data_IF_565905355948
#
_entry.id   IF_565905355948
#
_cell.length_a   1.000
_cell.length_b   1.000
_cell.length_c   1.000
_cell.angle_alpha   90.00
_cell.angle_beta   90.00
_cell.angle_gamma   90.00
#
_symmetry.space_group_name_H-M   'P 1'
#
loop_
_entity.id
_entity.type
_entity.pdbx_description
1 polymer ?
#
# COMPACT_ATOMS: atom_id res chain seq x y z
N UNK A 1 -54.18 -25.30 4.35
CA UNK A 1 -53.61 -25.12 5.54
C UNK A 1 -52.69 -25.51 5.67
N UNK A 2 -51.07 -25.75 4.63
CA UNK A 2 -50.10 -26.59 5.00
C UNK A 2 -49.42 -26.01 6.42
N UNK A 3 -49.55 -26.93 6.78
CA UNK A 3 -48.64 -27.33 8.27
C UNK A 3 -47.64 -27.21 7.66
N UNK A 4 -46.38 -26.43 8.23
CA UNK A 4 -44.90 -26.27 8.02
C UNK A 4 -44.36 -27.91 8.63
N UNK A 5 -43.88 -28.30 8.11
CA UNK A 5 -43.47 -29.43 9.10
C UNK A 5 -42.52 -29.63 9.52
N UNK A 6 -42.01 -29.73 11.12
CA UNK A 6 -40.86 -29.28 11.84
C UNK A 6 -39.83 -29.88 11.20
N UNK A 7 -39.00 -28.64 10.77
CA UNK A 7 -37.40 -28.88 10.44
C UNK A 7 -36.55 -30.10 10.79
N UNK A 8 -36.29 -30.71 10.21
CA UNK A 8 -35.32 -31.92 10.51
C UNK A 8 -34.37 -31.65 11.07
N UNK A 9 -33.97 -31.69 12.42
CA UNK A 9 -32.40 -31.63 12.82
C UNK A 9 -31.79 -33.00 12.86
N UNK A 10 -30.80 -32.85 12.34
CA UNK A 10 -29.29 -34.26 12.97
C UNK A 10 -29.91 -33.70 13.83
N UNK A 11 -28.72 -34.91 14.78
CA UNK A 11 -28.36 -34.75 15.94
C UNK A 11 -26.96 -34.84 16.23
N UNK A 12 -26.22 -34.48 14.54
CA UNK A 12 -25.21 -33.66 14.77
C UNK A 12 -25.14 -32.60 13.84
N UNK A 13 -25.34 -31.27 14.46
CA UNK A 13 -25.34 -30.23 14.03
C UNK A 13 -25.11 -29.10 15.23
N UNK A 14 -24.12 -28.40 14.67
CA UNK A 14 -23.49 -27.55 15.47
C UNK A 14 -24.43 -26.28 16.17
N UNK A 15 -25.41 -26.35 16.05
CA UNK A 15 -26.89 -25.84 16.87
C UNK A 15 -26.82 -26.41 18.16
N UNK A 16 -26.42 -27.63 18.21
CA UNK A 16 -26.27 -28.62 19.33
C UNK A 16 -25.40 -28.41 20.49
N UNK A 17 -24.32 -27.67 20.02
CA UNK A 17 -23.57 -27.50 20.96
C UNK A 17 -23.58 -25.98 21.48
N UNK A 18 -23.36 -25.97 22.94
CA UNK A 18 -22.86 -24.94 23.71
C UNK A 18 -22.22 -23.85 22.65
N UNK A 19 -22.86 -22.65 23.04
CA UNK A 19 -22.26 -21.09 22.31
C UNK A 19 -21.05 -20.74 23.40
N UNK A 20 -20.05 -21.74 23.27
CA UNK A 20 -18.92 -21.19 23.36
C UNK A 20 -17.48 -21.68 22.11
N UNK A 21 -16.28 -20.89 21.72
CA UNK A 21 -15.74 -20.89 20.99
C UNK A 21 -15.24 -22.70 21.49
N UNK A 22 -14.87 -23.29 22.25
CA UNK A 22 -13.83 -24.82 22.48
C UNK A 22 -15.27 -25.71 22.04
N UNK A 23 -15.95 -25.45 21.84
CA UNK A 23 -17.37 -26.61 21.76
C UNK A 23 -17.59 -26.61 20.17
N UNK A 24 -16.97 -24.75 19.60
CA UNK A 24 -17.48 -25.64 18.31
C UNK A 24 -16.53 -25.81 17.49
N UNK A 25 -15.27 -25.60 18.17
CA UNK A 25 -13.94 -26.03 17.85
C UNK A 25 -13.89 -27.18 17.66
N UNK A 26 -14.46 -28.29 18.82
CA UNK A 26 -14.45 -29.39 19.02
C UNK A 26 -15.80 -29.91 17.83
N UNK A 27 -16.52 -29.28 17.31
CA UNK A 27 -17.39 -29.87 16.65
C UNK A 27 -16.75 -29.85 14.97
N UNK A 28 -16.15 -28.72 14.82
CA UNK A 28 -15.28 -27.80 13.41
C UNK A 28 -14.29 -29.30 12.95
N UNK A 29 -14.21 -30.14 14.21
CA UNK A 29 -12.63 -31.29 14.00
C UNK A 29 -13.55 -32.26 13.47
N UNK A 30 -14.89 -32.73 13.35
CA UNK A 30 -15.82 -33.64 12.06
C UNK A 30 -15.55 -32.97 10.69
N UNK A 31 -15.37 -31.97 10.64
CA UNK A 31 -15.18 -31.72 8.96
C UNK A 31 -14.02 -31.45 8.80
N UNK A 32 -12.90 -31.22 9.67
CA UNK A 32 -11.50 -31.30 9.38
C UNK A 32 -11.06 -32.36 8.92
N UNK A 33 -11.90 -33.45 9.75
CA UNK A 33 -11.36 -35.41 9.41
C UNK A 33 -12.50 -35.86 8.46
N UNK A 34 -13.42 -35.11 7.87
CA UNK A 34 -13.96 -35.61 6.75
C UNK A 34 -13.29 -35.38 5.45
N UNK A 35 -12.91 -33.83 5.46
CA UNK A 35 -12.26 -32.98 4.39
C UNK A 35 -10.90 -33.89 4.03
N UNK A 36 -9.94 -34.01 5.51
CA UNK A 36 -8.90 -34.83 5.04
C UNK A 36 -9.21 -36.64 4.47
N UNK A 37 -9.50 -37.03 4.47
CA UNK A 37 -10.26 -38.16 3.94
C UNK A 37 -11.04 -38.32 2.74
N UNK A 38 -11.58 -36.97 2.36
CA UNK A 38 -12.55 -37.38 1.47
C UNK A 38 -12.34 -35.85 0.74
N UNK A 39 -11.14 -35.27 -0.24
CA UNK A 39 -11.43 -34.20 -0.10
C UNK A 39 -12.35 -33.33 -1.36
N UNK A 40 -13.02 -34.18 -2.27
CA UNK A 40 -13.70 -34.04 -3.05
C UNK A 40 -14.91 -33.28 -2.25
N UNK A 41 -15.45 -33.39 -0.81
CA UNK A 41 -16.50 -32.93 -0.03
C UNK A 41 -16.25 -31.45 0.51
N UNK A 42 -14.93 -30.94 0.37
CA UNK A 42 -14.19 -29.39 -0.10
C UNK A 42 -15.56 -28.32 -0.96
N UNK A 43 -15.58 -29.09 -1.69
CA UNK A 43 -16.48 -28.00 -3.14
C UNK A 43 -18.02 -27.90 -2.53
N UNK A 44 -18.10 -28.95 -1.89
CA UNK A 44 -19.63 -29.38 -1.44
C UNK A 44 -20.15 -28.77 -0.37
N UNK A 45 -18.77 -28.49 0.70
CA UNK A 45 -18.78 -27.35 1.81
C UNK A 45 -19.03 -26.05 1.58
N UNK A 46 -18.25 -25.55 0.46
CA UNK A 46 -18.21 -24.11 0.07
C UNK A 46 -19.36 -24.14 -0.85
N UNK A 47 -19.84 -24.81 -1.51
CA UNK A 47 -21.19 -24.54 -2.41
C UNK A 47 -22.22 -24.34 -1.02
N UNK A 48 -22.63 -25.25 -0.09
CA UNK A 48 -23.42 -24.81 1.25
C UNK A 48 -23.34 -23.76 1.65
N UNK A 49 -22.23 -23.89 2.12
CA UNK A 49 -21.86 -22.09 3.08
C UNK A 49 -22.47 -21.02 2.40
N UNK A 50 -21.90 -21.02 0.96
CA UNK A 50 -22.80 -19.98 0.19
C UNK A 50 -24.57 -19.60 0.50
N UNK A 51 -24.40 -20.80 0.04
CA UNK A 51 -26.28 -20.82 0.59
C UNK A 51 -26.49 -20.34 2.16
N UNK A 52 -25.85 -21.15 3.24
CA UNK A 52 -26.11 -20.85 4.73
C UNK A 52 -26.17 -19.62 4.65
N UNK A 53 -24.79 -18.89 4.35
CA UNK A 53 -24.93 -17.40 4.84
C UNK A 53 -25.73 -16.43 3.76
N UNK A 54 -26.39 -16.97 2.73
CA UNK A 54 -27.20 -16.22 1.79
C UNK A 54 -28.60 -16.26 3.24
N UNK A 55 -28.74 -17.24 3.58
CA UNK A 55 -30.34 -17.08 4.36
C UNK A 55 -30.01 -17.08 6.09
N UNK A 56 -28.97 -16.34 6.30
CA UNK A 56 -28.55 -16.02 8.28
C UNK A 56 -30.01 -15.76 8.55
N UNK A 57 -30.67 -14.65 7.84
CA UNK A 57 -32.00 -14.37 8.96
C UNK A 57 -32.94 -15.42 8.94
N UNK A 58 -32.84 -16.49 8.75
CA UNK A 58 -34.07 -17.56 9.14
C UNK A 58 -33.15 -18.26 10.01
N UNK A 59 -31.66 -18.12 11.14
CA UNK A 59 -31.42 -18.89 12.20
C UNK A 59 -31.85 -17.64 12.82
N UNK A 60 -32.14 -18.23 14.39
CA UNK A 60 -31.65 -17.35 15.37
C UNK A 60 -30.54 -16.47 15.80
N UNK A 61 -30.27 -15.61 16.65
CA UNK A 61 -29.44 -14.94 17.01
C UNK A 61 -28.11 -15.95 17.73
N UNK A 62 -28.22 -16.73 18.49
CA UNK A 62 -27.55 -17.99 18.90
C UNK A 62 -27.23 -18.63 17.78
N UNK A 63 -28.17 -19.02 16.56
CA UNK A 63 -27.67 -19.93 15.52
C UNK A 63 -26.49 -19.15 14.65
N UNK A 64 -26.96 -18.02 14.49
CA UNK A 64 -25.73 -17.31 13.55
C UNK A 64 -24.33 -16.97 14.38
N UNK A 65 -24.29 -16.63 15.92
CA UNK A 65 -22.80 -16.77 16.81
C UNK A 65 -22.58 -17.58 16.21
N UNK A 66 -22.97 -19.22 16.30
CA UNK A 66 -22.79 -20.83 16.45
C UNK A 66 -22.15 -20.48 14.72
N UNK A 67 -22.96 -20.48 13.57
CA UNK A 67 -22.26 -19.94 12.23
C UNK A 67 -21.43 -19.59 11.69
N UNK A 68 -20.79 -17.83 12.68
CA UNK A 68 -20.15 -17.35 12.58
C UNK A 68 -18.72 -17.66 13.23
N UNK A 69 -18.93 -18.57 14.21
CA UNK A 69 -17.48 -19.36 14.82
C UNK A 69 -16.96 -20.37 14.08
N UNK A 70 -18.07 -21.24 13.56
CA UNK A 70 -17.81 -22.13 12.75
C UNK A 70 -16.80 -21.76 11.28
N UNK A 71 -17.62 -20.72 10.89
CA UNK A 71 -17.35 -20.43 9.36
C UNK A 71 -16.15 -20.25 9.61
N UNK A 72 -15.63 -19.30 10.73
CA UNK A 72 -14.36 -18.61 10.80
C UNK A 72 -13.26 -20.08 10.66
N UNK A 73 -13.79 -20.72 11.96
CA UNK A 73 -12.95 -21.90 11.76
C UNK A 73 -12.40 -22.79 10.76
N UNK A 74 -13.18 -22.67 9.38
CA UNK A 74 -13.21 -23.51 8.70
C UNK A 74 -12.06 -22.71 8.09
N UNK A 75 -12.80 -21.07 7.53
CA UNK A 75 -11.93 -20.39 6.66
C UNK A 75 -10.23 -20.29 7.03
N UNK A 76 -9.64 -19.84 8.70
CA UNK A 76 -8.78 -20.09 9.53
C UNK A 76 -8.28 -21.64 9.02
N UNK A 77 -8.57 -22.49 8.77
CA UNK A 77 -7.95 -23.83 8.57
C UNK A 77 -8.40 -24.40 6.66
N UNK A 78 -8.77 -23.08 5.90
CA UNK A 78 -8.48 -23.22 4.32
C UNK A 78 -9.44 -24.15 4.01
N UNK A 79 -10.62 -24.78 4.85
CA UNK A 79 -11.29 -26.04 3.91
C UNK A 79 -12.23 -25.61 3.40
N UNK A 80 -12.63 -23.74 3.58
CA UNK A 80 -13.55 -23.15 2.69
C UNK A 80 -12.85 -21.99 2.37
N UNK A 81 -12.92 -21.19 1.27
CA UNK A 81 -12.51 -20.08 0.48
C UNK A 81 -13.23 -18.65 1.19
N UNK A 82 -12.65 -17.68 1.16
CA UNK A 82 -13.41 -16.82 1.78
C UNK A 82 -14.25 -15.61 0.90
N UNK A 83 -14.45 -16.42 -0.32
CA UNK A 83 -15.18 -15.98 -1.19
C UNK A 83 -16.61 -16.03 -0.70
N UNK A 84 -16.70 -17.04 -0.12
CA UNK A 84 -17.93 -17.48 0.67
C UNK A 84 -18.75 -16.29 1.05
N UNK A 85 -17.94 -15.06 1.68
CA UNK A 85 -18.45 -14.02 2.49
C UNK A 85 -18.97 -12.57 1.52
N UNK A 86 -18.85 -13.16 0.59
CA UNK A 86 -19.69 -12.40 -0.23
C UNK A 86 -21.28 -12.41 -0.74
N UNK A 87 -21.96 -13.46 0.47
CA UNK A 87 -23.05 -14.01 0.37
C UNK A 87 -23.81 -12.87 1.73
N UNK A 88 -22.97 -12.47 2.48
CA UNK A 88 -23.15 -11.32 3.15
C UNK A 88 -23.07 -9.73 2.97
N UNK A 89 -22.98 -9.51 1.67
CA UNK A 89 -23.46 -8.39 0.75
C UNK A 89 -24.97 -8.16 0.58
N UNK A 90 -25.88 -10.06 1.01
CA UNK A 90 -26.90 -9.62 0.35
C UNK A 90 -27.84 -8.18 1.10
N UNK A 91 -28.41 -7.25 0.54
CA UNK A 91 -29.08 -6.09 0.86
C UNK A 91 -30.20 -6.21 2.30
N UNK A 92 -30.76 -7.39 2.63
CA UNK A 92 -31.68 -7.37 3.33
C UNK A 92 -30.56 -7.97 4.82
N UNK A 93 -29.52 -8.84 4.39
CA UNK A 93 -28.60 -8.45 5.72
C UNK A 93 -27.82 -7.61 6.27
N UNK A 94 -27.56 -6.92 5.16
CA UNK A 94 -26.43 -5.89 5.48
C UNK A 94 -27.61 -4.57 6.09
N UNK A 95 -28.82 -4.15 5.51
CA UNK A 95 -29.81 -3.23 5.96
C UNK A 95 -30.13 -3.84 7.68
N UNK A 96 -29.92 -4.75 7.91
CA UNK A 96 -30.52 -5.60 9.09
C UNK A 96 -29.35 -5.49 10.20
N UNK A 97 -28.24 -5.12 9.52
CA UNK A 97 -27.28 -5.10 10.52
C UNK A 97 -26.45 -6.91 11.00
N UNK A 98 -27.13 -7.66 10.41
CA UNK A 98 -26.82 -9.35 10.72
C UNK A 98 -25.45 -9.72 9.74
N UNK A 99 -25.45 -8.95 8.97
CA UNK A 99 -24.00 -9.06 8.04
C UNK A 99 -22.66 -8.31 8.95
N UNK A 100 -22.97 -7.36 9.54
CA UNK A 100 -22.15 -6.63 10.17
C UNK A 100 -21.50 -7.40 11.59
N UNK A 101 -22.84 -8.16 12.51
CA UNK A 101 -22.50 -8.87 13.78
C UNK A 101 -22.01 -10.09 13.38
N UNK A 102 -22.41 -10.56 12.44
CA UNK A 102 -21.70 -11.64 11.60
C UNK A 102 -20.01 -11.91 11.48
N UNK A 103 -19.71 -10.85 10.77
CA UNK A 103 -18.38 -10.55 10.28
C UNK A 103 -17.20 -10.38 11.93
N UNK A 104 -17.90 -9.28 12.62
CA UNK A 104 -17.19 -9.24 13.58
C UNK A 104 -16.88 -10.37 14.86
N UNK A 105 -17.87 -11.33 14.67
CA UNK A 105 -17.96 -12.52 15.77
C UNK A 105 -16.64 -13.27 14.58
N UNK A 106 -16.77 -13.35 13.27
CA UNK A 106 -15.76 -14.49 12.32
C UNK A 106 -14.16 -13.96 12.06
N UNK A 107 -14.38 -12.37 12.68
CA UNK A 107 -12.63 -12.21 12.49
C UNK A 107 -12.06 -12.44 13.70
N UNK A 108 -13.05 -11.77 15.10
CA UNK A 108 -12.62 -12.00 16.52
C UNK A 108 -12.21 -13.58 16.68
N UNK A 109 -12.67 -14.09 15.76
CA UNK A 109 -12.62 -15.85 16.06
C UNK A 109 -11.39 -16.42 15.34
N UNK A 110 -11.20 -16.03 14.12
CA UNK A 110 -10.64 -15.87 13.28
C UNK A 110 -8.70 -15.34 13.52
N UNK A 111 -8.82 -14.55 14.29
CA UNK A 111 -7.54 -13.94 15.30
C UNK A 111 -7.26 -14.94 16.37
N UNK A 112 -8.09 -15.48 16.67
CA UNK A 112 -8.34 -16.27 17.54
C UNK A 112 -7.43 -17.44 17.27
N UNK A 113 -8.24 -18.28 16.32
CA UNK A 113 -7.47 -19.63 15.28
C UNK A 113 -5.99 -19.04 14.51
N UNK A 114 -5.74 -18.20 13.83
CA UNK A 114 -4.54 -17.51 13.75
C UNK A 114 -4.21 -16.05 13.38
N UNK A 115 -3.50 -15.66 12.79
CA UNK A 115 -3.27 -14.31 12.58
C UNK A 115 -3.75 -13.54 11.27
N UNK A 116 -3.60 -12.08 11.47
CA UNK A 116 -4.03 -10.86 10.18
C UNK A 116 -3.35 -11.21 9.30
N UNK A 117 -1.75 -12.00 8.81
CA UNK A 117 -1.67 -12.43 7.86
C UNK A 117 -2.55 -13.31 7.13
N UNK A 118 -2.80 -14.56 7.60
CA UNK A 118 -4.12 -15.31 6.77
C UNK A 118 -5.16 -15.07 6.65
N UNK A 119 -5.82 -14.05 7.12
CA UNK A 119 -6.63 -13.09 7.34
C UNK A 119 -6.65 -12.40 5.61
N UNK A 120 -5.76 -11.46 6.05
CA UNK A 120 -5.02 -10.36 4.73
C UNK A 120 -5.00 -11.27 3.77
N UNK A 121 -4.02 -12.46 3.54
CA UNK A 121 -4.18 -13.02 2.19
C UNK A 121 -5.45 -14.04 1.75
N UNK A 122 -6.54 -14.27 2.90
CA UNK A 122 -7.36 -14.80 1.84
C UNK A 122 -8.86 -13.96 1.49
N UNK A 123 -8.97 -12.28 2.15
CA UNK A 123 -9.32 -11.24 1.81
C UNK A 123 -8.42 -11.16 0.07
N UNK A 124 -7.36 -11.12 0.55
CA UNK A 124 -6.51 -10.34 -1.34
C UNK A 124 -7.23 -11.69 -2.45
N UNK A 125 -6.85 -13.04 -1.77
CA UNK A 125 -7.32 -14.01 -2.75
C UNK A 125 -8.90 -14.26 -3.03
N UNK A 126 -9.80 -13.43 -2.42
CA UNK A 126 -11.84 -13.30 -2.70
C UNK A 126 -11.63 -12.08 -3.11
N UNK A 127 -10.13 -11.08 -3.61
CA UNK A 127 -11.05 -10.10 -3.77
C UNK A 127 -12.49 -9.20 -2.77
N UNK A 128 -11.77 -9.27 -1.89
CA UNK A 128 -12.69 -8.78 -0.57
C UNK A 128 -12.16 -7.68 0.05
N UNK A 129 -10.31 -7.48 -0.04
CA UNK A 129 -9.92 -6.36 0.81
C UNK A 129 -10.44 -5.17 0.59
N UNK A 130 -10.82 -4.70 -0.51
CA UNK A 130 -11.83 -2.87 -0.71
C UNK A 130 -12.92 -2.98 -0.28
N UNK A 131 -13.80 -4.45 0.13
CA UNK A 131 -15.19 -4.79 0.16
C UNK A 131 -15.51 -4.78 1.98
N UNK A 132 -14.66 -4.32 2.90
CA UNK A 132 -14.76 -4.36 4.22
C UNK A 132 -16.33 -3.40 4.78
N UNK A 133 -15.65 -2.46 3.98
CA UNK A 133 -17.06 -1.44 4.52
C UNK A 133 -18.55 -1.55 4.04
N UNK A 134 -18.44 -2.85 2.84
CA UNK A 134 -20.17 -3.17 2.66
C UNK A 134 -20.68 -4.16 3.00
N UNK A 135 -19.62 -4.47 4.73
CA UNK A 135 -20.52 -5.49 5.73
C UNK A 135 -21.53 -4.26 6.38
N UNK A 136 -21.66 -2.86 6.37
CA UNK A 136 -21.78 -2.58 7.40
C UNK A 136 -23.58 -1.64 6.20
N UNK A 137 -24.60 -1.38 7.12
CA UNK A 137 -25.62 -0.29 6.22
C UNK A 137 -25.12 0.48 5.78
N UNK A 138 -25.52 0.79 4.62
CA UNK A 138 -25.41 2.20 2.71
C UNK A 138 -25.14 3.20 4.15
N UNK A 139 -25.91 3.68 5.12
CA UNK A 139 -26.00 4.62 5.45
C UNK A 139 -25.16 4.91 6.73
N UNK A 140 -24.49 4.02 7.05
CA UNK A 140 -23.28 3.90 7.83
C UNK A 140 -21.84 3.76 7.52
N UNK A 141 -21.75 3.26 6.45
CA UNK A 141 -20.86 3.07 5.65
C UNK A 141 -19.47 4.34 5.74
N UNK A 142 -19.00 4.56 6.80
CA UNK A 142 -18.42 5.39 7.14
C UNK A 142 -16.76 5.45 7.62
N UNK A 143 -15.30 5.97 7.39
CA UNK A 143 -14.48 5.63 8.15
C UNK A 143 -14.49 5.54 9.41
N UNK A 144 -15.01 6.25 10.42
CA UNK A 144 -15.17 6.76 11.69
C UNK A 144 -15.90 5.84 12.16
N UNK A 145 -17.12 5.48 11.68
CA UNK A 145 -18.35 4.61 12.36
C UNK A 145 -17.75 3.38 12.18
N UNK A 146 -16.91 2.61 11.23
CA UNK A 146 -16.41 1.49 10.99
C UNK A 146 -14.93 1.59 11.92
N UNK A 147 -14.22 2.32 12.16
CA UNK A 147 -13.22 2.00 13.15
C UNK A 147 -13.68 2.27 14.54
N UNK A 148 -14.67 2.74 14.78
CA UNK A 148 -15.32 2.81 16.23
C UNK A 148 -15.67 1.28 16.33
N UNK A 149 -16.78 0.69 15.82
CA UNK A 149 -17.30 -0.56 15.71
C UNK A 149 -16.19 -2.00 15.59
N UNK A 150 -15.27 -1.91 14.54
CA UNK A 150 -14.33 -2.78 14.98
C UNK A 150 -13.19 -2.70 16.16
N UNK A 151 -12.86 -1.65 16.59
CA UNK A 151 -12.35 -0.87 17.62
C UNK A 151 -12.70 -1.73 19.17
N UNK A 152 -13.92 -1.27 19.00
CA UNK A 152 -15.16 -1.52 20.54
C UNK A 152 -15.02 -3.39 20.26
N UNK A 153 -15.05 -3.89 19.23
CA UNK A 153 -14.96 -5.05 19.24
C UNK A 153 -13.64 -6.08 19.65
N UNK A 154 -12.81 -4.90 19.48
CA UNK A 154 -11.45 -5.47 19.77
C UNK A 154 -10.59 -6.18 18.77
N UNK A 155 -10.98 -5.31 17.54
CA UNK A 155 -10.43 -5.69 15.89
C UNK A 155 -9.95 -4.72 15.66
N UNK A 156 -9.20 -3.95 16.34
CA UNK A 156 -7.77 -3.13 16.08
C UNK A 156 -6.97 -2.92 15.01
N UNK A 157 -6.54 -4.62 14.54
CA UNK A 157 -5.74 -4.92 13.33
C UNK A 157 -6.80 -5.25 12.02
N UNK A 158 -7.82 -5.38 12.35
CA UNK A 158 -9.18 -5.02 11.29
C UNK A 158 -8.80 -3.63 10.53
N UNK A 159 -9.03 -2.76 11.45
CA UNK A 159 -9.09 -1.39 11.73
C UNK A 159 -8.11 -0.97 10.48
N UNK A 160 -6.52 -0.93 11.27
CA UNK A 160 -5.31 -0.58 10.61
C UNK A 160 -5.10 -0.81 9.60
N UNK A 161 -5.50 -2.71 8.75
CA UNK A 161 -5.56 -3.07 7.87
C UNK A 161 -6.29 -2.45 6.99
N UNK A 162 -7.57 -1.77 7.00
CA UNK A 162 -8.63 -1.15 6.17
C UNK A 162 -7.80 0.11 5.80
N UNK A 163 -7.31 0.41 7.00
CA UNK A 163 -7.00 2.28 6.76
C UNK A 163 -5.45 1.90 5.65
N UNK A 164 -4.67 0.93 5.71
CA UNK A 164 -3.52 0.57 4.81
C UNK A 164 -4.30 0.11 3.26
N UNK A 165 -5.37 -0.16 3.34
CA UNK A 165 -6.00 -0.73 2.05
C UNK A 165 -6.44 0.62 0.94
N UNK A 166 -7.07 1.55 1.59
CA UNK A 166 -7.16 2.65 1.35
C UNK A 166 -6.14 3.86 1.15
N UNK A 167 -5.10 4.15 1.46
CA UNK A 167 -4.12 4.34 2.05
C UNK A 167 -3.43 4.01 0.36
N UNK A 168 -3.22 2.58 0.10
CA UNK A 168 -2.19 2.27 -1.19
C UNK A 168 -3.37 2.29 -2.44
N UNK A 169 -4.91 2.17 -1.87
CA UNK A 169 -5.29 2.34 -3.12
C UNK A 169 -5.05 4.01 -3.76
N UNK A 170 -5.13 4.84 -2.34
CA UNK A 170 -5.15 6.42 -3.25
C UNK A 170 -3.59 6.82 -3.18
N UNK A 171 -2.74 5.81 -3.21
CA UNK A 171 -1.52 6.31 -3.48
C UNK A 171 -1.65 5.69 -5.19
N UNK A 172 -2.38 4.62 -5.39
CA UNK A 172 -2.08 4.22 -7.02
C UNK A 172 -3.02 4.92 -7.67
N UNK A 173 -3.92 5.69 -7.47
CA UNK A 173 -4.98 6.59 -8.16
C UNK A 173 -4.43 7.25 -8.62
N UNK A 174 -3.57 8.46 -7.22
CA UNK A 174 -2.36 9.48 -7.85
C UNK A 174 -1.51 9.07 -8.43
N UNK A 175 -1.08 7.70 -8.83
CA UNK A 175 0.18 7.24 -9.61
C UNK A 175 0.02 7.13 -11.11
N UNK A 176 -1.56 6.83 -11.27
CA UNK A 176 -2.05 6.12 -12.60
C UNK A 176 -2.37 7.51 -12.79
N UNK A 177 -2.93 8.48 -12.28
CA UNK A 177 -3.59 9.74 -13.33
C UNK A 177 -2.23 10.79 -13.42
N UNK A 178 -1.30 10.78 -12.45
CA UNK A 178 -0.34 11.58 -13.02
C UNK A 178 0.35 10.66 -14.46
N UNK A 179 0.11 9.44 -14.67
CA UNK A 179 1.21 8.68 -15.55
C UNK A 179 -0.14 9.05 -16.35
N UNK A 180 -0.97 9.07 -16.71
CA UNK A 180 -1.94 9.80 -18.20
C UNK A 180 -1.77 10.58 -18.12
N UNK A 181 -1.65 11.79 -16.77
CA UNK A 181 -1.28 13.09 -17.56
C UNK A 181 -0.35 13.53 -18.52
N UNK A 182 1.17 12.41 -18.43
CA UNK A 182 1.99 12.84 -18.77
C UNK A 182 1.83 11.86 -20.11
N UNK A 183 1.44 10.82 -20.66
CA UNK A 183 0.86 10.01 -22.02
C UNK A 183 -0.14 11.24 -22.64
N UNK A 184 -0.78 11.73 -22.15
CA UNK A 184 -1.66 12.28 -22.96
C UNK A 184 -0.87 13.99 -22.98
N UNK A 185 0.16 14.03 -22.55
CA UNK A 185 1.11 15.34 -23.07
C UNK A 185 0.78 16.74 -22.14
N UNK A 186 -0.06 16.30 -20.83
CA UNK A 186 -0.70 17.27 -20.25
C UNK A 186 0.64 18.54 -19.77
N UNK A 187 0.04 19.50 -19.74
CA UNK A 187 1.54 21.00 -19.47
C UNK A 187 1.72 20.38 -17.76
N UNK A 188 3.14 20.72 -17.35
CA UNK A 188 3.94 20.26 -16.01
C UNK A 188 3.13 21.07 -14.73
N UNK A 189 2.26 22.28 -15.21
CA UNK A 189 2.08 22.94 -14.17
C UNK A 189 0.74 22.16 -14.03
N UNK A 190 0.09 21.75 -15.02
CA UNK A 190 -1.47 20.73 -14.12
C UNK A 190 -1.36 19.82 -13.66
N UNK A 191 0.10 18.88 -13.66
CA UNK A 191 0.35 17.42 -13.08
C UNK A 191 1.00 18.29 -11.79
N UNK A 192 1.74 19.46 -12.04
CA UNK A 192 2.32 20.16 -10.48
C UNK A 192 0.79 20.37 -9.25
N UNK A 193 -0.33 21.55 -9.84
CA UNK A 193 -1.00 21.66 -9.56
C UNK A 193 -1.60 20.50 -9.18
N UNK A 194 -2.08 19.50 -9.67
CA UNK A 194 -2.84 18.23 -9.11
C UNK A 194 -1.64 17.57 -7.70
N UNK A 195 -0.76 17.57 -7.88
CA UNK A 195 0.22 17.13 -6.80
C UNK A 195 0.19 17.22 -5.66
N UNK A 196 0.04 19.10 -5.91
CA UNK A 196 -0.38 19.86 -4.45
C UNK A 196 -1.07 19.95 -4.18
N UNK A 197 -2.48 19.42 -5.06
CA UNK A 197 -3.66 19.10 -4.31
C UNK A 197 -3.82 18.07 -3.85
N UNK A 198 -3.32 16.91 -4.10
CA UNK A 198 -3.14 15.77 -3.35
C UNK A 198 -2.55 15.79 -1.92
N UNK A 199 -1.20 17.09 -1.86
CA UNK A 199 -0.57 16.57 -0.86
C UNK A 199 -1.63 17.46 0.03
N UNK A 200 -1.86 18.38 0.01
CA UNK A 200 -3.03 19.18 0.97
C UNK A 200 -4.05 18.53 1.38
N UNK A 201 -4.96 17.80 0.33
CA UNK A 201 -6.10 16.91 0.92
C UNK A 201 -5.81 15.97 1.51
N UNK A 202 -4.96 14.99 1.40
CA UNK A 202 -4.28 13.79 2.03
C UNK A 202 -3.18 14.35 2.89
N UNK A 203 -2.70 15.56 3.48
CA UNK A 203 -2.29 15.70 4.63
C UNK A 203 -0.98 15.09 4.75
N UNK A 204 -0.59 15.38 3.09
CA UNK A 204 0.75 14.17 2.87
C UNK A 204 2.04 15.14 3.01
N UNK A 205 3.42 14.60 3.46
CA UNK A 205 4.34 15.51 3.47
C UNK A 205 4.69 15.82 1.81
N UNK A 206 5.65 16.67 2.00
CA UNK A 206 6.22 16.78 0.15
C UNK A 206 7.55 15.85 0.20
N UNK A 207 7.80 15.34 0.97
CA UNK A 207 8.78 13.71 0.56
C UNK A 207 8.21 12.41 0.66
N UNK A 208 6.56 12.47 1.23
CA UNK A 208 6.04 11.09 0.60
C UNK A 208 5.37 11.43 -1.05
N UNK A 209 5.51 12.88 -1.14
CA UNK A 209 4.39 12.72 -2.04
C UNK A 209 5.63 12.86 -3.13
N UNK A 210 6.67 13.69 -3.08
CA UNK A 210 8.20 13.65 -4.44
C UNK A 210 8.20 12.19 -4.76
N UNK A 211 7.99 10.97 -3.48
CA UNK A 211 8.73 10.00 -3.92
C UNK A 211 7.53 8.97 -4.81
N UNK A 212 5.96 9.58 -4.60
CA UNK A 212 4.99 9.04 -5.75
C UNK A 212 5.25 9.64 -7.33
N UNK A 213 5.50 10.94 -7.19
CA UNK A 213 5.96 11.62 -8.20
C UNK A 213 7.09 11.15 -8.85
N UNK A 214 8.06 10.55 -8.30
CA UNK A 214 9.25 10.36 -8.99
C UNK A 214 8.83 8.86 -9.68
N UNK A 215 8.41 8.07 -9.04
CA UNK A 215 7.75 6.66 -9.34
C UNK A 215 7.12 6.53 -10.72
N UNK A 216 5.83 7.79 -10.63
CA UNK A 216 4.98 8.14 -11.66
C UNK A 216 5.95 7.97 -13.24
N UNK A 217 6.85 9.30 -13.00
CA UNK A 217 8.20 9.56 -13.69
C UNK A 217 8.59 8.33 -14.52
N UNK A 218 9.25 7.56 -13.83
CA UNK A 218 10.10 6.44 -13.99
C UNK A 218 9.23 5.23 -14.69
N UNK A 219 7.65 5.11 -14.54
CA UNK A 219 7.00 4.49 -14.98
C UNK A 219 5.69 5.21 -16.32
N UNK A 220 6.19 6.01 -16.41
CA UNK A 220 5.85 6.87 -17.74
C UNK A 220 6.04 6.57 -18.54
N UNK A 221 7.35 5.66 -18.64
CA UNK A 221 8.05 5.38 -20.00
C UNK A 221 8.37 3.96 -20.00
N UNK A 222 8.59 3.15 -21.45
CA UNK A 222 8.58 2.15 -21.78
C UNK A 222 10.48 2.53 -21.99
N UNK A 223 11.41 1.51 -20.87
CA UNK A 223 12.73 1.76 -21.50
C UNK A 223 13.31 0.83 -21.78
N UNK A 224 14.25 1.43 -22.91
CA UNK A 224 14.90 0.89 -23.91
C UNK A 224 15.73 -0.47 -22.86
N UNK A 225 15.59 -1.98 -24.28
CA UNK A 225 15.97 -3.22 -23.61
C UNK A 225 17.83 -3.09 -23.99
N UNK A 226 18.13 -1.95 -24.93
CA UNK A 226 19.28 -1.78 -24.86
C UNK A 226 20.31 -0.93 -24.13
N UNK A 227 20.97 -1.72 -22.86
CA UNK A 227 21.74 -0.72 -22.11
C UNK A 227 22.17 0.53 -22.78
N UNK A 228 23.01 0.26 -23.92
CA UNK A 228 23.75 1.40 -24.35
C UNK A 228 23.05 2.70 -24.63
N UNK A 229 21.08 2.33 -25.30
CA UNK A 229 20.71 3.53 -25.35
C UNK A 229 19.56 4.44 -24.41
N UNK A 230 19.93 3.59 -23.00
CA UNK A 230 19.06 3.97 -22.16
C UNK A 230 19.49 5.37 -21.31
N UNK A 231 20.87 5.36 -21.30
CA UNK A 231 21.55 6.83 -20.78
C UNK A 231 20.63 8.22 -21.93
N UNK A 232 20.69 8.28 -23.33
CA UNK A 232 19.83 9.28 -23.46
C UNK A 232 18.49 9.38 -23.31
N UNK A 233 18.05 8.05 -23.47
CA UNK A 233 16.68 8.44 -22.94
C UNK A 233 16.59 8.65 -21.38
N UNK A 234 16.83 8.25 -20.70
CA UNK A 234 16.89 8.87 -18.68
C UNK A 234 17.08 10.21 -19.08
N UNK A 235 18.43 10.60 -19.46
CA UNK A 235 18.65 12.21 -19.57
C UNK A 235 17.46 12.88 -20.50
N UNK A 236 16.92 12.42 -21.49
CA UNK A 236 15.81 13.63 -22.21
C UNK A 236 14.44 13.31 -21.07
N UNK A 237 14.50 12.01 -20.80
CA UNK A 237 12.84 11.72 -19.77
C UNK A 237 13.15 12.53 -18.93
N UNK A 238 14.25 12.40 -18.15
CA UNK A 238 14.09 13.46 -16.43
C UNK A 238 14.28 14.98 -16.88
N UNK A 239 14.93 15.08 -18.00
CA UNK A 239 14.79 16.56 -18.04
C UNK A 239 13.36 17.10 -18.63
N UNK A 240 12.79 16.55 -19.24
CA UNK A 240 11.36 16.68 -19.63
C UNK A 240 10.70 16.95 -18.11
N UNK A 241 10.80 16.35 -17.09
CA UNK A 241 9.84 16.73 -15.72
C UNK A 241 10.38 17.18 -14.60
N UNK A 242 12.18 17.83 -15.23
CA UNK A 242 12.60 18.49 -14.07
C UNK A 242 11.86 19.32 -13.64
N UNK A 243 10.92 20.09 -14.21
CA UNK A 243 10.01 21.86 -13.66
C UNK A 243 9.05 20.46 -12.66
N UNK A 244 8.81 19.89 -12.72
CA UNK A 244 7.69 19.03 -12.13
C UNK A 244 8.28 18.87 -10.78
N UNK A 245 9.52 17.59 -11.00
CA UNK A 245 10.66 17.31 -9.79
C UNK A 245 11.21 18.83 -8.75
N UNK A 246 11.46 19.52 -9.34
CA UNK A 246 11.82 21.14 -8.81
C UNK A 246 10.69 21.45 -7.75
N UNK A 247 9.41 21.50 -8.20
CA UNK A 247 8.12 22.21 -7.23
C UNK A 247 7.83 20.56 -5.94
N UNK A 248 8.04 19.88 -5.96
CA UNK A 248 8.68 18.89 -5.09
C UNK A 248 9.69 18.25 -4.56
N UNK A 249 11.00 19.83 -4.43
CA UNK A 249 11.59 19.56 -4.17
C UNK A 249 12.49 21.04 -3.53
N UNK A 250 11.61 21.41 -2.92
CA UNK A 250 11.56 22.74 -2.42
C UNK A 250 12.18 22.52 -0.50
N UNK A 251 12.70 21.54 -0.40
CA UNK A 251 13.40 21.63 0.93
C UNK A 251 14.52 20.27 1.05
N UNK A 252 15.32 20.52 1.17
CA UNK A 252 16.70 19.46 1.53
C UNK A 252 16.24 18.17 2.04
N UNK A 253 15.13 18.12 2.76
CA UNK A 253 14.77 16.45 2.67
C UNK A 253 13.92 15.92 1.72
N UNK A 254 13.19 16.93 1.14
CA UNK A 254 12.44 16.23 -0.20
C UNK A 254 13.49 15.53 -1.02
N UNK A 255 14.34 17.15 -1.36
CA UNK A 255 15.78 16.40 -2.13
C UNK A 255 16.48 15.59 -1.80
N UNK A 256 17.28 15.27 -0.63
CA UNK A 256 17.50 14.18 -0.12
C UNK A 256 16.55 12.19 -0.37
N UNK A 257 15.17 12.72 -0.09
CA UNK A 257 14.37 11.80 -0.62
C UNK A 257 14.31 11.64 -2.07
N UNK A 258 14.27 12.37 -2.83
CA UNK A 258 14.45 12.49 -4.08
C UNK A 258 15.63 11.38 -4.44
N UNK A 259 16.68 11.66 -4.01
CA UNK A 259 18.36 11.31 -4.35
C UNK A 259 18.37 9.78 -4.27
N UNK A 260 17.60 9.75 -2.49
CA UNK A 260 17.88 8.13 -2.03
C UNK A 260 17.24 7.01 -3.31
N UNK A 261 16.06 7.63 -3.36
CA UNK A 261 15.09 6.97 -4.58
C UNK A 261 15.94 6.39 -5.91
N UNK A 262 16.41 7.73 -6.22
CA UNK A 262 17.47 7.68 -7.77
C UNK A 262 18.42 6.51 -6.99
N UNK A 263 18.98 6.47 -6.29
CA UNK A 263 20.34 5.61 -5.80
C UNK A 263 19.33 3.84 -5.59
N UNK A 264 18.15 3.91 -5.07
CA UNK A 264 17.51 2.63 -4.80
C UNK A 264 17.13 2.40 -5.70
N UNK A 265 16.17 2.88 -7.16
CA UNK A 265 16.14 2.94 -8.75
C UNK A 265 17.27 1.82 -9.65
N UNK A 266 18.62 3.01 -9.29
CA UNK A 266 19.97 2.53 -9.94
C UNK A 266 20.13 0.87 -9.53
N UNK A 267 20.10 1.08 -8.30
CA UNK A 267 20.49 -0.29 -8.18
C UNK A 267 19.15 -1.65 -7.86
N UNK A 268 18.12 -1.11 -7.92
CA UNK A 268 17.06 -2.35 -8.15
C UNK A 268 17.14 -3.02 -9.80
N UNK A 269 17.22 -1.83 -10.57
CA UNK A 269 17.45 -2.07 -11.87
C UNK A 269 18.82 -1.68 -12.73
N UNK A 270 19.57 -2.99 -12.84
CA UNK A 270 20.91 -3.24 -13.53
C UNK A 270 21.25 -1.94 -14.93
N UNK A 271 20.22 -2.25 -15.57
CA UNK A 271 20.33 -1.23 -17.18
C UNK A 271 20.61 0.66 -16.52
N UNK A 272 20.36 0.76 -15.12
CA UNK A 272 20.81 2.28 -15.05
C UNK A 272 21.77 2.00 -13.79
N UNK A 273 22.20 1.28 -13.50
CA UNK A 273 23.97 1.55 -12.96
C UNK A 273 24.43 2.34 -12.93
N UNK A 274 25.37 2.33 -14.10
CA UNK A 274 26.01 3.49 -15.17
C UNK A 274 25.66 4.89 -15.18
N UNK A 275 24.39 5.23 -15.16
CA UNK A 275 23.97 6.24 -15.26
C UNK A 275 23.35 7.53 -13.73
N UNK A 276 23.70 6.54 -12.63
CA UNK A 276 23.62 6.89 -11.62
C UNK A 276 24.18 8.55 -11.65
N UNK A 277 25.24 8.38 -11.68
CA UNK A 277 25.75 9.98 -11.38
C UNK A 277 25.62 10.56 -13.29
N UNK A 278 25.24 10.46 -14.22
CA UNK A 278 24.53 10.84 -15.05
C UNK A 278 23.35 11.48 -14.68
N UNK A 279 22.55 10.90 -14.33
CA UNK A 279 20.70 11.58 -13.17
C UNK A 279 21.55 12.63 -12.46
N UNK A 280 22.04 12.36 -11.55
CA UNK A 280 22.04 12.91 -10.71
C UNK A 280 22.66 14.64 -11.03
N UNK A 281 23.49 14.84 -11.50
CA UNK A 281 24.48 15.90 -12.73
C UNK A 281 22.93 16.48 -13.75
N UNK A 282 22.46 15.66 -13.94
CA UNK A 282 21.09 16.39 -14.35
C UNK A 282 20.38 16.94 -13.69
N UNK A 283 19.96 16.48 -12.85
CA UNK A 283 18.87 17.03 -11.49
C UNK A 283 19.58 18.20 -10.43
N UNK A 284 21.03 18.29 -10.72
CA UNK A 284 21.33 19.21 -9.86
C UNK A 284 21.58 20.39 -10.63
N UNK A 285 21.67 20.25 -12.12
CA UNK A 285 21.61 21.37 -13.74
C UNK A 285 20.67 21.82 -14.04
N UNK A 286 19.10 21.46 -13.52
CA UNK A 286 18.08 21.77 -13.59
C UNK A 286 17.48 22.53 -12.02
N UNK A 287 18.07 22.70 -11.26
CA UNK A 287 17.38 23.31 -10.00
C UNK A 287 16.83 21.95 -9.17
N UNK A 288 16.59 20.51 -9.31
CA UNK A 288 15.91 19.68 -8.49
C UNK A 288 16.64 19.64 -7.14
N UNK A 289 17.75 19.08 -7.33
CA UNK A 289 19.33 18.90 -6.36
C UNK A 289 20.00 19.98 -5.94
N UNK A 290 20.30 20.02 -4.78
CA UNK A 290 21.10 21.67 -4.15
C UNK A 290 22.37 20.90 -4.13
N UNK A 291 23.35 21.83 -4.16
CA UNK A 291 25.03 20.70 -3.66
C UNK A 291 25.11 20.82 -2.38
N UNK A 292 24.46 20.90 -1.33
CA UNK A 292 24.49 20.49 -0.07
C UNK A 292 23.91 19.21 0.40
N UNK A 293 23.27 18.95 -0.28
CA UNK A 293 22.15 17.37 -0.43
C UNK A 293 23.09 16.73 -0.73
N UNK A 294 23.47 17.02 -2.23
CA UNK A 294 24.29 15.73 -2.83
C UNK A 294 25.49 15.40 -2.23
N UNK A 295 26.16 16.27 -1.88
CA UNK A 295 27.43 16.61 -0.47
C UNK A 295 27.20 15.93 0.73
N UNK A 296 25.97 16.53 1.35
CA UNK A 296 25.61 15.46 2.29
C UNK A 296 25.30 13.67 2.21
N UNK A 297 24.59 13.56 1.17
CA UNK A 297 24.53 12.14 0.68
C UNK A 297 25.93 11.55 0.38
N UNK A 298 26.87 12.22 -0.29
CA UNK A 298 28.06 11.54 -0.48
C UNK A 298 28.63 10.74 1.19
N UNK A 299 28.48 12.11 1.94
CA UNK A 299 29.24 11.90 3.23
C UNK A 299 29.04 10.80 3.76
N UNK A 300 27.37 11.29 3.99
CA UNK A 300 27.31 10.35 5.14
C UNK A 300 25.15 9.88 4.88
N UNK A 301 24.89 10.47 4.32
CA UNK A 301 23.27 10.15 4.03
C UNK A 301 22.74 9.59 2.97
N UNK A 302 23.50 8.46 2.57
CA UNK A 302 23.44 7.68 0.95
C UNK A 302 22.88 6.44 1.59
N UNK A 303 21.70 5.17 0.74
CA UNK A 303 21.91 4.24 1.10
C UNK A 303 22.75 3.18 1.34
N UNK A 304 22.84 2.12 2.09
CA UNK A 304 23.54 1.06 1.48
C UNK A 304 23.56 -0.11 0.44
N UNK A 305 22.28 0.24 0.10
CA UNK A 305 22.51 -0.50 -1.97
C UNK A 305 22.89 0.14 -2.38
N UNK A 306 23.88 -0.48 -2.90
CA UNK A 306 25.11 -0.54 -4.18
C UNK A 306 26.18 0.70 -3.84
N UNK A 307 26.06 0.90 -2.36
CA UNK A 307 26.65 2.33 -1.42
C UNK A 307 28.43 2.13 -2.39
N UNK A 308 29.23 1.42 -2.43
CA UNK A 308 30.79 1.86 -2.84
C UNK A 308 30.60 1.43 -4.23
N UNK A 309 29.90 1.42 -5.20
CA UNK A 309 29.76 1.36 -6.53
C UNK A 309 29.22 3.18 -6.90
N UNK A 310 27.93 3.24 -6.31
CA UNK A 310 27.56 5.03 -5.92
C UNK A 310 28.53 5.86 -5.66
N UNK A 311 29.34 5.56 -4.64
CA UNK A 311 30.15 6.42 -4.17
C UNK A 311 31.61 6.75 -4.99
N UNK A 312 31.88 5.91 -5.70
CA UNK A 312 33.13 5.71 -6.79
C UNK A 312 32.59 6.63 -7.74
N UNK A 313 31.80 6.11 -8.10
CA UNK A 313 30.95 6.77 -9.16
C UNK A 313 30.20 8.30 -9.68
N UNK A 314 30.56 8.72 -7.76
CA UNK A 314 29.94 10.28 -8.21
C UNK A 314 31.73 11.11 -7.12
N UNK A 315 32.26 10.38 -7.06
CA UNK A 315 33.81 11.16 -6.39
C UNK A 315 34.02 12.17 -6.80
N UNK A 316 34.29 11.85 -7.72
CA UNK A 316 34.95 13.44 -9.07
C UNK A 316 33.94 14.84 -9.21
N UNK A 317 32.40 14.14 -9.07
CA UNK A 317 31.60 15.81 -8.99
C UNK A 317 31.57 15.75 -8.19
N UNK A 318 31.29 15.17 -6.67
CA UNK A 318 31.58 15.77 -5.27
C UNK A 318 32.63 16.63 -5.50
N UNK A 319 34.10 15.89 -5.69
CA UNK A 319 35.34 16.72 -5.62
C UNK A 319 35.09 18.11 -6.09
N UNK A 320 34.03 17.92 -7.33
CA UNK A 320 34.00 19.53 -7.99
C UNK A 320 33.25 20.41 -7.54
N UNK A 321 32.62 20.10 -7.18
CA UNK A 321 31.42 20.79 -6.01
C UNK A 321 32.42 21.50 -5.15
N UNK A 322 32.67 20.97 -3.98
CA UNK A 322 32.93 21.38 -2.49
C UNK A 322 34.86 21.83 -3.31
N UNK A 323 35.11 22.08 -4.39
CA UNK A 323 36.28 23.05 -4.58
C UNK A 323 35.70 24.40 -5.77
N UNK A 324 34.92 24.27 -6.52
CA UNK A 324 33.94 25.28 -7.15
C UNK A 324 33.17 26.21 -5.99
N UNK A 325 33.39 26.43 -4.62
CA UNK A 325 32.62 26.95 -3.94
C UNK A 325 34.48 27.87 -3.38
N UNK A 326 35.32 26.75 -3.09
CA UNK A 326 36.72 27.35 -2.57
C UNK A 326 37.32 27.87 -3.69
N UNK A 327 37.26 28.18 -5.10
CA UNK A 327 37.86 29.05 -5.45
C UNK A 327 37.16 30.21 -6.01
N UNK A 328 35.71 30.36 -5.60
CA UNK A 328 35.13 31.80 -5.41
C UNK A 328 35.33 32.35 -4.22
N UNK A 329 35.38 31.52 -2.85
CA UNK A 329 35.71 32.87 -1.67
C UNK A 329 36.89 33.11 -1.38
N UNK A 330 37.65 32.17 -2.61
CA UNK A 330 39.24 32.74 -2.64
C UNK A 330 39.35 34.11 -3.72
N UNK A 331 38.85 34.28 -4.45
CA UNK A 331 39.13 35.75 -5.52
C UNK A 331 38.18 36.84 -4.81
N UNK A 332 37.63 36.70 -3.60
CA UNK A 332 36.87 37.70 -3.15
C UNK A 332 37.65 37.92 -1.98
N UNK A 333 38.68 37.43 -1.42
CA UNK A 333 39.85 37.54 -0.48
C UNK A 333 41.14 38.29 -0.93
N UNK A 334 41.87 37.98 -2.23
CA UNK A 334 42.73 38.60 -3.02
C UNK A 334 42.60 39.89 -3.25
N UNK A 335 41.38 40.43 -4.17
CA UNK A 335 40.58 41.87 -3.72
C UNK A 335 41.22 42.96 -2.78
N UNK A 336 40.82 42.51 -1.80
CA UNK A 336 40.93 42.84 -0.33
C UNK A 336 42.43 43.17 -0.04
N UNK A 337 43.64 42.62 -0.30
CA UNK A 337 44.50 42.45 -0.14
C UNK A 337 45.32 43.32 -1.31
N UNK A 338 45.26 43.39 -2.74
CA UNK A 338 45.32 44.23 -3.66
C UNK A 338 45.19 45.21 -3.48
N UNK A 339 43.86 46.20 -2.89
CA UNK A 339 43.45 47.23 -2.64
C UNK A 339 44.43 47.78 -1.49
N UNK A 340 45.02 47.34 -0.40
CA UNK A 340 46.01 47.83 0.65
C UNK A 340 47.15 48.40 0.05
N UNK A 341 48.17 47.86 -0.66
CA UNK A 341 49.43 47.84 -1.29
C UNK A 341 49.53 49.13 -2.26
N UNK A 342 48.15 49.13 -3.03
CA UNK A 342 48.59 50.60 -3.90
C UNK A 342 47.79 52.27 -3.47
N UNK A 343 47.83 52.20 -1.76
CA UNK A 343 47.64 52.61 -0.93
C UNK A 343 48.36 53.30 -0.02
N UNK A 344 49.99 52.70 -0.13
CA UNK A 344 50.87 53.05 0.94
C UNK A 344 51.77 54.16 0.60
#
# INVERSE_FOLDING_TARGET
MWTRQKPFRSSLCVFTCEENLDAVRNFSQIFTNLIRRYKYMEKKLEDEMLKVLMFLKAFSPSERTKLSMVTSIFLAKGHIPASCLNSLFNEVLVKEGISLEFVLTLFKVWLDEKDMSSISAALRKAQLEKKLMLFLPVSKQTLPHFQQLFTDAGLKSIVEYQKNVQESDLRKELQTTIINMMNEGAPSKDIVDFGKEYMVSSKKPEQEVITLIWKSIMNAVEWNKKEELVGDQVAKHLKRYSDILTEFTTQAKSEMTLLLKVQDYCYEYSQFRKWFQRMVVLLYKTDVLSEEVIVLWYKEAHSTKGKSFFLEQMKKFVEWLENAEEESESEDEEEEEDEEEEGG
#
